data_IF_851264785995
#
_entry.id   IF_851264785995
#
_cell.length_a   1.000
_cell.length_b   1.000
_cell.length_c   1.000
_cell.angle_alpha   90.00
_cell.angle_beta   90.00
_cell.angle_gamma   90.00
#
_symmetry.space_group_name_H-M   'P 1'
#
loop_
_entity.id
_entity.type
_entity.pdbx_description
1 polymer ?
#
# COMPACT_ATOMS: atom_id res chain seq x y z
N UNK A 1 1.40 -5.74 -24.08
CA UNK A 1 0.91 -6.02 -22.81
C UNK A 1 -0.33 -5.72 -22.53
N UNK A 2 -0.73 -6.38 -21.46
CA UNK A 2 -2.33 -6.02 -20.89
C UNK A 2 -2.23 -4.79 -19.96
N UNK A 3 -2.79 -3.67 -19.79
CA UNK A 3 -3.06 -2.63 -18.70
C UNK A 3 -3.40 -3.35 -17.60
N UNK A 4 -3.19 -2.30 -16.54
CA UNK A 4 -3.25 -2.75 -15.17
C UNK A 4 -4.67 -2.30 -15.37
N UNK A 5 -5.70 -2.74 -14.32
CA UNK A 5 -7.15 -1.84 -14.07
C UNK A 5 -7.14 -0.83 -13.07
N UNK A 6 -6.23 -0.94 -11.97
CA UNK A 6 -6.16 0.24 -11.24
C UNK A 6 -4.76 0.39 -10.78
N UNK A 7 -4.58 1.44 -9.93
CA UNK A 7 -3.29 1.94 -9.23
C UNK A 7 -3.62 1.75 -7.82
N UNK A 8 -3.03 0.96 -6.91
CA UNK A 8 -3.25 0.56 -5.49
C UNK A 8 -2.03 1.15 -4.77
N UNK A 9 -1.75 2.79 -4.49
CA UNK A 9 -0.69 3.18 -3.75
C UNK A 9 -1.42 3.19 -1.86
N UNK A 10 -0.30 2.80 -1.13
CA UNK A 10 -0.82 2.14 -0.07
C UNK A 10 0.26 3.04 0.72
N UNK A 11 -0.44 3.73 2.07
CA UNK A 11 0.09 4.97 3.24
C UNK A 11 1.74 3.88 3.93
N UNK A 12 2.72 4.81 4.19
CA UNK A 12 3.24 4.24 5.29
C UNK A 12 3.93 5.16 6.14
N UNK A 13 2.78 5.14 7.11
CA UNK A 13 2.92 5.48 8.51
C UNK A 13 1.61 6.98 8.33
N UNK A 14 1.27 7.66 9.49
CA UNK A 14 0.83 8.74 9.52
C UNK A 14 1.05 10.03 10.33
N UNK A 15 1.12 11.58 10.05
CA UNK A 15 -0.23 11.78 8.93
C UNK A 15 0.32 11.78 7.36
N UNK A 16 -0.49 11.61 7.11
CA UNK A 16 -0.55 11.86 5.36
C UNK A 16 0.46 12.68 4.51
N UNK A 17 1.04 13.51 5.57
CA UNK A 17 1.73 14.31 4.57
C UNK A 17 3.41 14.20 4.90
N UNK A 18 3.22 12.85 5.72
CA UNK A 18 4.65 12.40 5.70
C UNK A 18 5.61 12.14 4.16
N UNK A 19 7.18 12.43 4.01
CA UNK A 19 7.62 12.57 3.14
C UNK A 19 7.44 11.02 2.37
N UNK A 20 7.30 10.15 2.58
CA UNK A 20 7.19 8.67 2.34
C UNK A 20 6.29 8.80 1.63
N UNK A 21 4.57 9.16 2.25
CA UNK A 21 3.23 9.10 1.40
C UNK A 21 3.55 10.03 0.49
N UNK A 22 4.06 11.21 0.38
CA UNK A 22 4.15 12.12 -0.62
C UNK A 22 5.00 11.34 -2.06
N UNK A 23 6.16 11.04 -1.63
CA UNK A 23 6.76 9.74 -2.69
C UNK A 23 6.35 8.54 -3.22
N UNK A 24 5.23 8.08 -2.30
CA UNK A 24 3.82 7.31 -2.84
C UNK A 24 2.78 7.90 -3.77
N UNK A 25 2.35 9.30 -3.55
CA UNK A 25 1.59 9.60 -4.37
C UNK A 25 2.31 9.89 -5.04
N UNK A 26 3.11 10.48 -5.91
CA UNK A 26 4.08 10.76 -7.11
C UNK A 26 4.22 9.86 -7.49
N UNK A 27 4.81 8.71 -7.47
CA UNK A 27 4.93 7.40 -8.16
C UNK A 27 3.50 6.67 -8.18
N UNK A 28 2.83 7.20 -8.29
CA UNK A 28 1.34 6.62 -8.03
C UNK A 28 0.49 7.42 -9.51
N UNK A 29 0.86 8.81 -9.27
CA UNK A 29 0.34 9.62 -9.99
C UNK A 29 1.40 9.31 -11.77
N UNK A 30 2.69 9.28 -11.71
CA UNK A 30 3.21 9.21 -12.37
C UNK A 30 2.87 7.68 -13.56
N UNK A 31 3.00 6.51 -12.04
CA UNK A 31 2.60 5.68 -12.80
C UNK A 31 1.50 5.58 -13.68
N UNK A 32 0.35 5.84 -12.79
CA UNK A 32 -0.77 6.16 -13.99
C UNK A 32 -0.73 6.87 -15.48
N UNK A 33 0.38 7.90 -15.25
CA UNK A 33 0.10 8.52 -16.65
C UNK A 33 1.33 7.98 -17.68
N UNK A 34 1.87 7.04 -16.96
CA UNK A 34 2.66 6.42 -18.12
C UNK A 34 2.69 5.16 -18.49
N UNK A 35 1.32 4.48 -17.92
CA UNK A 35 1.20 3.01 -17.96
C UNK A 35 -0.47 3.30 -18.72
N UNK A 36 -1.08 4.83 -19.00
CA UNK A 36 -2.35 5.10 -19.02
C UNK A 36 -3.62 4.15 -18.26
N UNK A 37 -3.14 4.37 -16.71
CA UNK A 37 -4.11 3.29 -15.66
C UNK A 37 -5.19 4.27 -15.53
N UNK A 38 -6.09 4.19 -15.81
CA UNK A 38 -7.60 5.18 -15.36
C UNK A 38 -7.86 5.33 -14.32
N UNK A 39 -7.66 4.28 -13.30
CA UNK A 39 -8.23 4.40 -11.73
C UNK A 39 -7.35 4.12 -10.66
N UNK A 40 -7.41 5.02 -9.51
CA UNK A 40 -6.84 5.02 -8.43
C UNK A 40 -7.47 4.39 -7.53
N UNK A 41 -7.56 3.54 -6.63
CA UNK A 41 -7.83 3.27 -5.50
C UNK A 41 -6.84 3.45 -4.23
N UNK A 42 -7.21 4.11 -3.71
CA UNK A 42 -6.10 4.83 -2.12
C UNK A 42 -7.28 5.03 -0.87
N UNK A 43 -6.09 5.14 0.14
CA UNK A 43 -6.57 6.19 1.27
C UNK A 43 -6.97 7.30 0.82
N UNK A 44 -7.70 8.16 1.73
CA UNK A 44 -8.22 9.58 1.39
C UNK A 44 -6.80 10.49 1.88
N UNK A 45 -6.18 10.39 2.47
CA UNK A 45 -5.08 11.18 2.97
C UNK A 45 -3.43 10.99 1.74
N UNK A 46 -4.33 9.71 1.02
CA UNK A 46 -2.98 9.87 -0.12
C UNK A 46 -3.35 10.76 -1.46
N UNK A 47 -4.72 11.11 -1.37
CA UNK A 47 -5.47 11.77 -2.75
C UNK A 47 -5.65 13.26 -1.73
N UNK A 48 -5.01 13.85 -0.36
CA UNK A 48 -5.01 15.17 -0.39
C UNK A 48 -3.77 15.08 -0.64
N UNK A 49 -2.52 14.45 -1.03
CA UNK A 49 -1.10 15.17 -1.61
C UNK A 49 -1.33 15.32 -2.79
N UNK A 50 -1.84 15.65 -3.80
CA UNK A 50 -2.46 15.70 -5.48
C UNK A 50 -3.65 15.88 -6.17
N UNK A 51 -3.60 16.21 -7.29
CA UNK A 51 -4.84 16.39 -7.77
C UNK A 51 -4.43 14.80 -9.24
N UNK A 52 -5.53 13.89 -8.87
CA UNK A 52 -5.39 12.40 -9.62
C UNK A 52 -6.31 12.65 -10.10
N UNK A 53 -6.63 11.93 -11.55
CA UNK A 53 -7.77 11.07 -12.28
C UNK A 53 -8.50 10.82 -11.27
N UNK A 54 -9.83 10.19 -12.46
CA UNK A 54 -10.86 9.81 -11.52
C UNK A 54 -10.36 8.68 -10.46
N UNK A 55 -11.12 8.93 -9.20
CA UNK A 55 -10.37 8.22 -7.82
C UNK A 55 -11.68 7.44 -7.30
N UNK A 56 -11.01 6.49 -6.67
CA UNK A 56 -12.14 6.02 -5.89
C UNK A 56 -11.54 5.52 -4.41
N UNK A 57 -11.88 6.79 -3.63
CA UNK A 57 -11.51 6.33 -1.90
C UNK A 57 -12.03 5.61 -1.37
N UNK A 58 -11.24 5.30 -0.67
CA UNK A 58 -11.37 4.17 0.14
C UNK A 58 -11.41 4.78 1.73
N UNK A 59 -12.43 5.33 2.17
CA UNK A 59 -12.93 5.68 3.35
C UNK A 59 -12.65 4.95 4.47
N UNK A 60 -11.19 5.61 4.87
CA UNK A 60 -10.30 4.60 5.81
C UNK A 60 -10.25 5.92 6.81
N UNK A 61 -10.73 5.95 8.30
CA UNK A 61 -10.37 6.84 8.95
C UNK A 61 -9.59 6.16 10.25
N UNK A 62 -8.11 6.81 10.33
CA UNK A 62 -7.24 6.56 11.05
C UNK A 62 -6.64 4.98 10.78
N UNK A 63 -5.69 4.62 11.29
CA UNK A 63 -4.80 3.47 10.83
C UNK A 63 -5.14 2.33 10.51
N UNK A 64 -4.67 1.54 9.39
CA UNK A 64 -5.27 0.71 8.74
C UNK A 64 -4.21 -0.31 8.45
N UNK A 65 -4.42 -1.54 8.58
CA UNK A 65 -4.01 -2.53 8.05
C UNK A 65 -4.08 -2.93 6.98
N UNK A 66 -2.63 -3.42 6.16
CA UNK A 66 -2.85 -4.05 4.92
C UNK A 66 -3.69 -4.39 3.98
N UNK A 67 -4.23 -6.08 4.86
CA UNK A 67 -5.40 -6.61 4.93
C UNK A 67 -6.43 -6.00 5.05
N UNK A 68 -6.75 -4.83 6.14
CA UNK A 68 -7.82 -4.06 5.42
C UNK A 68 -8.28 -3.54 4.16
N UNK A 69 -7.40 -2.19 3.85
CA UNK A 69 -7.40 -2.07 2.74
C UNK A 69 -6.92 -2.96 1.31
N UNK A 70 -6.33 -4.35 1.22
CA UNK A 70 -6.72 -5.24 0.44
C UNK A 70 -8.22 -6.15 0.43
N UNK A 71 -8.54 -6.14 1.51
CA UNK A 71 -10.45 -6.42 1.81
C UNK A 71 -11.27 -5.36 0.94
N UNK A 72 -10.94 -3.77 1.43
CA UNK A 72 -11.81 -2.84 0.56
C UNK A 72 -11.76 -2.96 -0.39
N UNK A 73 -10.61 -3.23 -0.95
CA UNK A 73 -9.95 -3.26 -2.61
C UNK A 73 -11.10 -4.66 -3.36
N UNK A 74 -10.96 -5.50 -2.83
CA UNK A 74 -11.58 -6.47 -3.09
C UNK A 74 -13.29 -6.53 -3.55
N UNK A 75 -13.51 -5.68 -2.57
CA UNK A 75 -15.23 -5.24 -2.67
C UNK A 75 -15.55 -4.74 -3.78
N UNK A 76 -14.42 -3.47 -3.98
CA UNK A 76 -14.78 -2.47 -4.60
C UNK A 76 -14.19 -3.29 -6.24
N UNK A 77 -13.46 -4.03 -5.97
CA UNK A 77 -12.86 -4.61 -7.66
C UNK A 77 -14.44 -5.74 -8.15
N UNK A 78 -14.51 -6.12 -7.17
CA UNK A 78 -15.67 -6.84 -7.37
C UNK A 78 -16.73 -6.34 -8.48
N UNK A 79 -17.03 -5.37 -7.95
CA UNK A 79 -18.20 -4.57 -8.66
C UNK A 79 -17.76 -3.82 -10.19
N UNK A 80 -16.37 -3.49 -10.27
CA UNK A 80 -16.00 -3.07 -11.32
C UNK A 80 -15.26 -3.97 -11.94
N UNK A 81 -15.21 -5.46 -11.89
CA UNK A 81 -14.57 -6.55 -12.82
C UNK A 81 -12.84 -6.11 -12.89
N UNK A 82 -12.67 -5.71 -11.99
CA UNK A 82 -11.03 -5.46 -12.04
C UNK A 82 -10.20 -6.55 -11.43
N UNK A 83 -9.08 -6.95 -12.40
CA UNK A 83 -8.30 -8.14 -11.91
C UNK A 83 -6.39 -7.87 -12.12
N UNK A 84 -6.25 -6.83 -12.78
CA UNK A 84 -5.10 -6.55 -12.68
C UNK A 84 -4.38 -5.23 -11.71
N UNK A 85 -3.97 -5.14 -10.76
CA UNK A 85 -3.80 -4.33 -9.88
C UNK A 85 -2.33 -4.00 -9.48
N UNK A 86 -1.79 -2.57 -10.69
CA UNK A 86 -0.16 -2.12 -9.79
C UNK A 86 -0.44 -1.63 -8.30
N UNK A 87 0.36 -1.79 -7.71
CA UNK A 87 0.94 -1.55 -6.37
C UNK A 87 1.79 -0.66 -6.16
N UNK A 88 1.71 0.64 -5.33
CA UNK A 88 2.73 1.66 -4.79
C UNK A 88 2.87 1.54 -3.87
N UNK A 89 4.04 1.09 -2.88
CA UNK A 89 4.50 0.64 -2.01
C UNK A 89 5.48 0.92 -1.59
N UNK A 90 6.13 1.50 -0.46
CA UNK A 90 7.19 1.61 -0.21
C UNK A 90 8.32 0.72 0.07
N UNK A 91 9.61 0.70 -0.40
CA UNK A 91 9.87 -0.38 0.04
C UNK A 91 10.23 -1.84 1.27
N UNK A 92 10.24 -1.36 2.14
CA UNK A 92 10.22 -2.60 3.20
C UNK A 92 8.74 -2.93 3.80
N UNK A 93 8.18 -2.07 2.77
CA UNK A 93 6.76 -2.73 2.84
C UNK A 93 6.07 -3.90 1.55
N UNK A 94 6.72 -3.85 0.33
CA UNK A 94 5.96 -4.59 -0.97
C UNK A 94 5.98 -5.50 -0.88
N UNK A 95 6.68 -6.42 -0.34
CA UNK A 95 6.70 -8.08 -0.19
C UNK A 95 5.18 -8.22 0.29
N UNK A 96 5.03 -8.09 1.34
CA UNK A 96 3.83 -8.54 1.92
C UNK A 96 2.40 -7.90 1.34
N UNK A 97 2.67 -6.87 1.04
CA UNK A 97 1.40 -5.77 -0.16
C UNK A 97 1.14 -6.44 -0.99
N UNK A 98 2.44 -7.00 -1.61
CA UNK A 98 2.09 -7.83 -3.45
C UNK A 98 1.38 -9.00 -3.05
N UNK A 99 2.02 -9.75 -1.72
CA UNK A 99 1.32 -11.15 -1.24
C UNK A 99 0.00 -10.88 -1.03
N UNK A 100 -0.28 -10.13 -0.52
CA UNK A 100 -1.82 -10.58 0.43
C UNK A 100 -2.69 -9.58 -0.75
N UNK A 101 -2.24 -9.02 -1.77
CA UNK A 101 -2.94 -8.91 -2.91
C UNK A 101 -3.14 -9.75 -3.88
N UNK A 102 -2.41 -10.48 -3.49
CA UNK A 102 -2.19 -11.72 -4.88
C UNK A 102 -3.36 -13.16 -4.13
N UNK A 103 -3.01 -12.65 -2.39
CA UNK A 103 -3.50 -13.89 -2.14
C UNK A 103 -5.49 -13.69 -2.04
N UNK A 104 -5.48 -12.90 -2.39
CA UNK A 104 -6.71 -12.37 -2.66
C UNK A 104 -7.52 -12.18 -3.83
N UNK A 105 -6.32 -12.91 -4.67
CA UNK A 105 -6.61 -13.65 -5.95
C UNK A 105 -6.70 -12.31 -7.05
N UNK A 106 -5.95 -11.44 -7.08
CA UNK A 106 -5.56 -10.70 -8.09
C UNK A 106 -4.15 -10.90 -8.73
N UNK A 107 -4.14 -10.41 -10.18
CA UNK A 107 -2.62 -10.60 -11.13
C UNK A 107 -2.18 -8.76 -10.32
N UNK A 108 -0.89 -8.88 -9.49
CA UNK A 108 -0.59 -7.84 -9.26
C UNK A 108 1.07 -7.78 -9.62
N UNK A 109 0.88 -6.50 -9.61
CA UNK A 109 2.72 -6.15 -9.74
C UNK A 109 3.19 -5.18 -8.70
N UNK A 110 4.78 -5.24 -8.23
CA UNK A 110 4.70 -3.44 -7.98
C UNK A 110 5.40 -2.52 -8.18
N UNK A 111 5.29 -1.50 -8.49
CA UNK A 111 5.86 -0.31 -9.12
C UNK A 111 7.48 0.06 -8.36
N UNK A 112 8.92 -0.36 -9.02
CA UNK A 112 10.13 -0.43 -8.37
C UNK A 112 10.46 0.65 -8.48
N UNK A 113 10.06 1.85 -8.82
CA UNK A 113 10.43 3.27 -8.89
C UNK A 113 10.76 3.99 -7.65
N UNK A 114 10.14 3.45 -6.34
CA UNK A 114 10.63 4.16 -5.44
C UNK A 114 11.82 3.16 -4.35
N UNK A 115 12.07 2.29 -5.66
CA UNK A 115 13.75 1.25 -4.27
C UNK A 115 14.72 2.10 -4.99
N UNK A 116 15.06 3.07 -5.62
CA UNK A 116 16.00 4.07 -5.59
C UNK A 116 16.12 5.08 -4.77
N UNK A 117 14.58 5.63 -3.90
CA UNK A 117 15.00 6.48 -3.22
C UNK A 117 15.70 6.28 -1.31
N UNK A 118 16.53 7.24 -0.59
CA UNK A 118 17.04 7.22 0.29
C UNK A 118 16.08 5.85 1.28
N UNK A 119 16.46 5.36 1.95
CA UNK A 119 16.14 4.61 3.24
C UNK A 119 15.58 5.50 4.32
N UNK A 120 16.20 6.33 4.37
CA UNK A 120 16.06 7.82 5.45
C UNK A 120 14.33 8.16 4.84
N UNK A 121 14.12 8.02 3.70
CA UNK A 121 12.77 8.66 3.31
C UNK A 121 11.96 8.74 3.70
N UNK A 122 11.88 6.60 4.32
CA UNK A 122 10.80 6.39 4.87
C UNK A 122 10.33 6.01 6.18
N UNK A 123 11.58 6.10 6.99
CA UNK A 123 11.28 6.35 8.16
C UNK A 123 11.30 7.83 9.49
N UNK A 124 10.38 8.18 9.26
CA UNK A 124 10.50 9.64 10.15
C UNK A 124 9.83 9.51 11.43
N UNK A 125 10.56 10.38 12.04
CA UNK A 125 10.52 10.31 13.57
C UNK A 125 9.81 10.93 14.11
N UNK A 126 8.36 11.94 13.18
CA UNK A 126 7.45 12.32 13.27
C UNK A 126 6.14 11.43 12.90
N UNK A 127 6.59 10.16 12.55
CA UNK A 127 5.59 9.36 12.74
C UNK A 127 4.71 9.13 14.10
N UNK A 128 3.62 9.42 13.64
CA UNK A 128 2.65 8.67 14.91
C UNK A 128 2.56 7.00 14.74
N UNK A 129 2.93 6.65 13.83
CA UNK A 129 2.82 4.88 13.93
C UNK A 129 4.72 4.95 14.68
N UNK A 130 4.47 3.91 15.95
CA UNK A 130 5.99 3.97 16.59
C UNK A 130 6.65 2.77 15.08
N UNK A 131 6.33 2.07 14.72
CA UNK A 131 6.71 1.23 14.36
C UNK A 131 7.44 2.39 12.76
N UNK A 132 7.06 3.15 12.41
CA UNK A 132 7.44 4.11 11.08
C UNK A 132 8.27 4.71 11.66
N UNK A 133 8.55 5.03 12.31
CA UNK A 133 9.88 5.87 13.31
C UNK A 133 11.18 5.93 12.97
N UNK A 134 11.39 4.15 12.86
CA UNK A 134 12.74 3.63 12.26
C UNK A 134 12.67 2.15 11.66
N UNK A 135 13.82 1.89 10.83
CA UNK A 135 14.10 0.94 10.39
C UNK A 135 14.16 -0.35 11.26
N UNK A 136 15.16 -0.25 12.32
CA UNK A 136 14.98 -1.40 13.50
C UNK A 136 13.36 -1.72 13.99
N UNK A 137 12.93 -0.65 14.23
CA UNK A 137 11.24 -0.93 14.80
C UNK A 137 10.68 -1.51 14.04
N UNK A 138 10.49 -1.09 12.49
CA UNK A 138 9.64 -1.93 11.44
C UNK A 138 10.26 -3.21 11.26
N UNK A 139 11.04 -3.54 11.14
CA UNK A 139 11.68 -5.19 11.10
C UNK A 139 10.85 -6.06 12.38
N UNK A 140 11.87 -5.57 13.38
CA UNK A 140 11.77 -6.11 14.68
C UNK A 140 10.10 -6.53 15.60
N UNK A 141 9.51 -5.30 14.91
CA UNK A 141 7.95 -4.99 15.85
C UNK A 141 6.89 -5.32 14.85
N UNK A 142 7.17 -5.43 13.66
CA UNK A 142 6.03 -5.52 12.69
C UNK A 142 6.31 -6.29 11.19
N UNK A 143 7.71 -6.20 10.77
CA UNK A 143 7.74 -7.46 9.64
C UNK A 143 8.00 -8.50 10.11
N UNK A 144 9.09 -8.68 10.57
CA UNK A 144 9.42 -9.80 11.06
C UNK A 144 8.37 -10.73 11.64
N UNK A 145 7.66 -10.36 13.16
CA UNK A 145 6.45 -11.16 13.08
C UNK A 145 5.66 -11.40 12.47
N UNK A 146 5.27 -10.52 11.38
CA UNK A 146 4.08 -11.13 10.13
C UNK A 146 4.72 -11.68 9.15
N UNK A 147 6.04 -11.74 8.70
CA UNK A 147 6.76 -13.13 8.07
C UNK A 147 6.50 -14.03 8.81
N UNK A 148 6.59 -14.22 10.17
CA UNK A 148 6.84 -15.55 10.68
C UNK A 148 5.20 -15.76 11.01
N UNK A 149 4.79 -15.11 11.23
CA UNK A 149 3.19 -15.51 11.36
C UNK A 149 2.34 -15.83 10.17
N UNK A 150 2.93 -15.69 8.62
CA UNK A 150 2.39 -15.76 7.34
C UNK A 150 3.07 -17.31 7.21
N UNK A 151 4.02 -17.69 7.93
CA UNK A 151 4.74 -19.16 7.73
C UNK A 151 3.89 -19.62 8.36
N UNK A 152 4.07 -19.34 9.45
CA UNK A 152 3.33 -20.68 10.61
C UNK A 152 1.91 -20.79 10.88
N UNK A 153 1.50 -19.78 10.50
CA UNK A 153 -0.30 -20.00 10.68
C UNK A 153 -1.18 -18.52 9.82
N UNK A 154 -1.32 -18.73 8.47
CA UNK A 154 -1.34 -17.67 7.78
C UNK A 154 -2.88 -17.36 7.99
N UNK A 155 -4.26 -18.03 8.61
CA UNK A 155 -5.25 -17.65 9.40
C UNK A 155 -5.29 -16.87 11.05
N UNK A 156 -3.92 -17.20 11.68
CA UNK A 156 -3.70 -16.03 12.20
C UNK A 156 -3.53 -14.80 12.13
N UNK A 157 -2.15 -14.45 11.36
CA UNK A 157 -2.24 -13.28 10.49
C UNK A 157 -3.36 -12.24 10.20
N UNK A 158 -4.40 -13.48 9.30
CA UNK A 158 -4.78 -12.51 8.45
C UNK A 158 -6.35 -11.79 10.33
N UNK A 159 -6.25 -12.68 11.06
CA UNK A 159 -7.27 -12.37 12.25
C UNK A 159 -6.57 -11.19 13.18
N UNK A 160 -5.13 -11.42 13.19
CA UNK A 160 -4.56 -10.14 13.78
C UNK A 160 -4.71 -8.89 12.82
N UNK A 161 -4.28 -8.90 11.90
CA UNK A 161 -4.06 -8.02 10.58
C UNK A 161 -5.45 -6.94 10.78
N UNK A 162 -6.67 -8.11 11.01
CA UNK A 162 -8.14 -7.46 10.76
C UNK A 162 -8.98 -6.43 12.12
N UNK A 163 -8.03 -6.61 13.25
CA UNK A 163 -8.33 -6.50 14.45
C UNK A 163 -7.88 -4.51 14.18
#
# INVERSE_FOLDING_TARGET
MESFDVVFPLNFGLPAALPANRAIAEAALRASRTQNIPVFYAPLGIFELGDYPPRICADFNGYISTVKQVRALVETARQRAWRRVLIIAAPPHRWRALRDVRAAGFEAEVDDSLRALPRGLWYARESEHRQTTSWFRWWFTWELPARLMIYACRQCYERRASR
#
